data_IF_527803637699
#
_entry.id   IF_527803637699
#
_cell.length_a   1.000
_cell.length_b   1.000
_cell.length_c   1.000
_cell.angle_alpha   90.00
_cell.angle_beta   90.00
_cell.angle_gamma   90.00
#
_symmetry.space_group_name_H-M   'P 1'
#
loop_
_entity.id
_entity.type
_entity.pdbx_description
1 polymer ?
#
# COMPACT_ATOMS: atom_id res chain seq x y z
N UNK A 1 -21.68 17.63 -6.16
CA UNK A 1 -21.44 17.54 -4.76
C UNK A 1 -20.47 16.20 -5.22
N UNK A 2 -19.22 16.15 -4.33
CA UNK A 2 -18.33 15.49 -5.04
C UNK A 2 -18.22 13.88 -4.16
N UNK A 3 -19.58 13.98 -3.46
CA UNK A 3 -19.87 12.16 -2.75
C UNK A 3 -20.61 11.71 -3.98
N UNK A 4 -21.92 12.79 -4.40
CA UNK A 4 -22.09 11.86 -5.60
C UNK A 4 -21.43 11.34 -7.02
N UNK A 5 -20.63 12.12 -7.16
CA UNK A 5 -19.74 11.90 -8.21
C UNK A 5 -18.99 10.48 -7.90
N UNK A 6 -18.37 10.20 -6.66
CA UNK A 6 -17.53 9.33 -6.43
C UNK A 6 -18.39 8.14 -6.10
N UNK A 7 -19.80 7.89 -5.46
CA UNK A 7 -20.78 6.95 -4.83
C UNK A 7 -20.87 6.45 -6.30
N UNK A 8 -20.96 6.45 -7.33
CA UNK A 8 -21.13 5.51 -8.51
C UNK A 8 -19.66 5.39 -9.09
N UNK A 9 -19.75 3.77 -9.62
CA UNK A 9 -18.63 3.40 -9.91
C UNK A 9 -18.63 3.65 -11.55
N UNK A 10 -18.36 4.93 -11.90
CA UNK A 10 -18.29 5.15 -13.55
C UNK A 10 -16.79 4.69 -13.96
N UNK A 11 -16.62 5.01 -15.22
CA UNK A 11 -15.48 5.00 -15.60
C UNK A 11 -14.78 6.28 -15.89
N UNK A 12 -15.85 7.40 -15.71
CA UNK A 12 -15.14 8.74 -15.63
C UNK A 12 -14.16 8.69 -14.69
N UNK A 13 -14.46 8.44 -13.46
CA UNK A 13 -14.20 8.82 -12.11
C UNK A 13 -12.71 8.02 -11.98
N UNK A 14 -12.69 6.87 -12.59
CA UNK A 14 -11.41 6.82 -12.90
C UNK A 14 -9.88 7.02 -13.77
N UNK A 15 -10.70 7.85 -15.30
CA UNK A 15 -9.63 8.71 -15.64
C UNK A 15 -9.70 10.01 -14.80
N UNK A 16 -10.52 10.36 -14.22
CA UNK A 16 -10.10 11.71 -13.32
C UNK A 16 -8.72 11.58 -12.41
N UNK A 17 -9.00 10.25 -11.94
CA UNK A 17 -7.87 9.86 -10.46
C UNK A 17 -6.45 9.74 -11.07
N UNK A 18 -7.09 8.72 -12.31
CA UNK A 18 -5.60 8.25 -13.31
C UNK A 18 -5.06 9.60 -13.69
N UNK A 19 -5.75 10.93 -14.39
CA UNK A 19 -5.05 11.72 -14.66
C UNK A 19 -4.71 12.84 -13.62
N UNK A 20 -5.32 12.54 -12.47
CA UNK A 20 -4.79 13.23 -11.14
C UNK A 20 -3.31 12.89 -10.96
N UNK A 21 -3.51 11.03 -10.41
CA UNK A 21 -1.95 10.85 -10.63
C UNK A 21 -0.54 11.07 -11.17
N UNK A 22 -1.15 10.85 -12.28
CA UNK A 22 0.04 11.02 -13.71
C UNK A 22 0.41 12.92 -13.80
N UNK A 23 -0.70 13.66 -13.61
CA UNK A 23 0.08 14.91 -13.14
C UNK A 23 0.74 15.08 -12.26
N UNK A 24 0.41 14.57 -10.95
CA UNK A 24 1.11 14.63 -9.69
C UNK A 24 2.99 14.03 -9.62
N UNK A 25 2.80 13.36 -10.62
CA UNK A 25 3.96 12.45 -10.63
C UNK A 25 4.43 12.94 -11.45
N UNK A 26 4.19 13.73 -12.41
CA UNK A 26 5.32 14.38 -13.65
C UNK A 26 5.66 15.75 -12.72
N UNK A 27 4.84 16.40 -12.01
CA UNK A 27 5.18 17.39 -11.45
C UNK A 27 6.52 16.92 -10.22
N UNK A 28 5.89 16.00 -9.09
CA UNK A 28 7.13 15.25 -8.56
C UNK A 28 8.40 14.49 -9.05
N UNK A 29 8.63 14.52 -9.81
CA UNK A 29 9.60 13.70 -10.75
C UNK A 29 10.28 14.66 -11.63
N UNK A 30 10.31 15.97 -11.98
CA UNK A 30 10.19 16.95 -13.06
C UNK A 30 10.90 17.92 -12.32
N UNK A 31 10.05 18.71 -11.68
CA UNK A 31 10.19 19.53 -11.16
C UNK A 31 10.87 19.49 -9.37
N UNK A 32 10.58 18.59 -8.86
CA UNK A 32 10.64 18.19 -7.34
C UNK A 32 12.65 17.99 -7.30
N UNK A 33 12.98 17.26 -8.63
CA UNK A 33 14.16 16.69 -8.29
C UNK A 33 15.53 17.44 -9.55
N UNK A 34 14.81 18.47 -10.23
CA UNK A 34 15.72 19.09 -11.24
C UNK A 34 16.12 18.14 -12.19
N UNK A 35 15.53 16.75 -12.44
CA UNK A 35 16.60 16.09 -13.16
C UNK A 35 16.57 16.07 -14.72
N UNK A 36 17.66 16.16 -15.22
CA UNK A 36 17.95 17.01 -16.86
C UNK A 36 17.34 15.33 -17.66
N UNK A 37 16.40 15.51 -18.73
CA UNK A 37 15.96 14.93 -19.76
C UNK A 37 16.77 13.79 -20.51
N UNK A 38 16.87 12.35 -19.97
CA UNK A 38 17.44 11.75 -20.84
C UNK A 38 16.31 10.70 -21.60
N UNK A 39 16.45 10.22 -22.65
CA UNK A 39 15.56 8.98 -23.02
C UNK A 39 15.53 8.02 -22.62
N UNK A 40 16.72 7.53 -21.65
CA UNK A 40 16.50 6.13 -20.88
C UNK A 40 15.68 6.59 -19.67
N UNK A 41 16.13 7.54 -18.77
CA UNK A 41 15.29 8.06 -17.94
C UNK A 41 13.82 8.03 -18.09
N UNK A 42 12.94 8.55 -19.18
CA UNK A 42 11.82 8.74 -19.86
C UNK A 42 11.28 7.30 -19.62
N UNK A 43 11.81 6.16 -19.99
CA UNK A 43 11.31 5.07 -20.49
C UNK A 43 11.32 4.44 -19.24
N UNK A 44 12.33 4.89 -18.00
CA UNK A 44 11.54 3.64 -17.07
C UNK A 44 10.52 4.49 -15.88
N UNK A 45 10.39 6.17 -16.70
CA UNK A 45 9.21 6.42 -15.48
C UNK A 45 7.97 6.34 -16.41
N UNK A 46 8.18 6.10 -17.38
CA UNK A 46 6.74 5.31 -18.53
C UNK A 46 6.32 4.11 -17.53
N UNK A 47 7.02 3.55 -17.06
CA UNK A 47 7.29 1.51 -16.50
C UNK A 47 6.79 1.83 -15.40
N UNK A 48 7.09 2.95 -14.22
CA UNK A 48 6.51 3.33 -13.11
C UNK A 48 5.27 3.65 -13.32
N UNK A 49 4.43 4.80 -13.82
CA UNK A 49 3.41 5.49 -13.95
C UNK A 49 2.51 3.88 -14.32
N UNK A 50 2.49 3.16 -15.28
CA UNK A 50 2.27 2.24 -15.79
C UNK A 50 1.75 1.14 -14.31
N UNK A 51 2.89 0.57 -13.94
CA UNK A 51 2.98 -0.01 -12.55
C UNK A 51 2.18 0.78 -11.81
N UNK A 52 1.94 2.15 -11.32
CA UNK A 52 0.87 2.52 -10.36
C UNK A 52 -0.37 2.78 -10.99
N UNK A 53 -0.80 2.63 -12.21
CA UNK A 53 -2.11 2.59 -13.03
C UNK A 53 -2.64 1.54 -12.43
N UNK A 54 -1.41 0.23 -12.74
CA UNK A 54 -2.07 -1.31 -12.43
C UNK A 54 -2.38 -1.17 -11.01
N UNK A 55 -1.19 -0.48 -10.28
CA UNK A 55 -2.19 -0.84 -8.55
C UNK A 55 -3.21 -0.36 -8.18
N UNK A 56 -3.58 1.05 -9.06
CA UNK A 56 -5.01 1.28 -8.76
C UNK A 56 -6.44 0.49 -9.27
N UNK A 57 -5.83 -0.39 -10.69
CA UNK A 57 -6.75 -0.90 -10.51
C UNK A 57 -7.22 -2.04 -9.99
N UNK A 58 -5.84 -2.79 -9.50
CA UNK A 58 -5.68 -3.80 -8.15
C UNK A 58 -6.52 -3.51 -7.16
N UNK A 59 -6.15 -2.36 -6.13
CA UNK A 59 -6.71 -1.78 -5.55
C UNK A 59 -8.48 -1.82 -5.69
N UNK A 60 -8.81 -1.46 -7.04
CA UNK A 60 -10.31 -1.37 -6.86
C UNK A 60 -10.98 -3.11 -7.28
N UNK A 61 -10.08 -3.50 -7.60
CA UNK A 61 -10.52 -5.34 -8.02
C UNK A 61 -10.58 -5.69 -6.55
N UNK A 62 -9.55 -5.64 -5.80
CA UNK A 62 -9.52 -6.20 -4.50
C UNK A 62 -10.89 -5.86 -3.75
N UNK A 63 -10.99 -4.96 -3.50
CA UNK A 63 -12.06 -3.85 -2.85
C UNK A 63 -13.70 -4.22 -3.08
N UNK A 64 -13.88 -4.66 -4.36
CA UNK A 64 -14.74 -4.64 -5.14
C UNK A 64 -15.06 -6.06 -5.00
N UNK A 65 -14.41 -7.34 -5.46
CA UNK A 65 -14.41 -8.30 -5.27
C UNK A 65 -14.42 -9.03 -3.70
N UNK A 66 -13.54 -8.56 -3.03
CA UNK A 66 -14.06 -8.74 -1.54
C UNK A 66 -15.04 -8.13 -0.80
N UNK A 67 -15.92 -7.50 -1.06
CA UNK A 67 -16.90 -6.47 -0.97
C UNK A 67 -16.49 -5.91 0.82
N UNK A 68 -15.31 -4.97 0.65
CA UNK A 68 -14.80 -4.76 1.96
C UNK A 68 -15.49 -3.70 2.06
N UNK A 69 -15.57 -2.54 0.95
CA UNK A 69 -16.48 -1.28 1.23
C UNK A 69 -17.96 -1.14 0.07
N UNK A 70 -18.52 -0.47 0.38
CA UNK A 70 -20.13 -0.40 -0.61
C UNK A 70 -18.71 -0.13 -1.90
N UNK A 71 -20.24 -0.32 -3.24
CA UNK A 71 -19.99 -0.23 -4.26
C UNK A 71 -19.63 1.35 -4.54
N UNK A 72 -18.58 1.89 -4.47
CA UNK A 72 -18.14 3.66 -5.13
C UNK A 72 -16.72 3.49 -5.35
N UNK A 73 -16.46 4.77 -5.59
CA UNK A 73 -14.97 5.33 -5.98
C UNK A 73 -13.75 5.62 -4.98
N UNK A 74 -14.05 5.65 -4.04
CA UNK A 74 -13.75 6.37 -2.52
C UNK A 74 -12.48 5.66 -2.67
N UNK A 75 -12.62 4.44 -2.93
CA UNK A 75 -11.04 3.75 -1.80
C UNK A 75 -10.31 3.86 -3.13
N UNK A 76 -10.52 3.92 -4.29
CA UNK A 76 -9.29 4.43 -5.61
C UNK A 76 -9.11 5.83 -5.19
N UNK A 77 -10.10 6.84 -4.97
CA UNK A 77 -9.30 8.42 -4.94
C UNK A 77 -8.66 8.67 -3.74
N UNK A 78 -8.64 7.67 -2.40
CA UNK A 78 -7.84 8.03 -0.98
C UNK A 78 -7.09 7.21 -1.58
N UNK A 79 -6.85 6.34 -2.00
CA UNK A 79 -5.56 6.34 -2.30
C UNK A 79 -4.39 6.99 -3.27
N UNK A 80 -5.33 7.37 -4.48
CA UNK A 80 -4.19 8.47 -5.24
C UNK A 80 -4.03 9.65 -4.36
N UNK A 81 -4.96 10.29 -3.26
CA UNK A 81 -4.72 11.26 -2.65
C UNK A 81 -3.75 11.61 -1.35
N UNK A 82 -3.39 10.13 -1.15
CA UNK A 82 -2.16 9.37 -0.43
C UNK A 82 -0.79 9.53 -1.07
N UNK A 83 -1.27 9.14 -2.28
CA UNK A 83 0.27 9.36 -3.05
C UNK A 83 0.59 10.92 -2.90
N UNK A 84 -0.80 11.97 -3.52
CA UNK A 84 -0.28 13.16 -3.12
C UNK A 84 0.53 13.90 -1.72
N UNK A 85 -0.41 12.99 -1.04
CA UNK A 85 0.13 14.02 0.33
C UNK A 85 1.54 13.64 1.34
N UNK A 86 2.15 12.20 -0.06
CA UNK A 86 3.61 11.70 0.26
C UNK A 86 4.15 12.01 -1.17
N UNK A 87 4.55 13.37 -1.67
CA UNK A 87 5.32 13.14 -2.88
C UNK A 87 6.75 12.51 -2.66
N UNK A 88 6.97 12.21 -1.58
CA UNK A 88 8.72 11.35 -1.76
C UNK A 88 8.36 9.86 -1.86
N UNK A 89 7.27 9.48 -1.61
CA UNK A 89 7.05 8.18 -1.71
C UNK A 89 6.56 7.96 -3.75
N UNK A 90 6.18 8.88 -4.23
CA UNK A 90 6.32 9.04 -5.57
C UNK A 90 7.52 8.79 -6.89
N UNK A 91 8.74 9.18 -5.46
CA UNK A 91 9.63 8.96 -6.12
C UNK A 91 10.92 7.74 -5.83
N UNK A 92 10.49 7.12 -4.66
CA UNK A 92 10.65 6.37 -4.20
C UNK A 92 9.74 4.81 -5.22
N UNK A 93 11.27 4.62 -6.03
CA UNK A 93 11.02 3.30 -7.20
C UNK A 93 10.35 2.17 -6.15
N UNK A 94 11.62 1.83 -5.26
CA UNK A 94 11.40 0.39 -4.36
C UNK A 94 10.22 0.37 -3.91
N UNK A 95 9.73 1.46 -3.30
CA UNK A 95 8.50 1.96 -2.21
C UNK A 95 7.62 1.61 -2.97
N UNK A 96 7.24 1.57 -4.50
CA UNK A 96 6.36 1.42 -5.07
C UNK A 96 6.17 0.05 -5.49
N UNK A 97 7.62 -0.53 -6.28
CA UNK A 97 7.18 -1.82 -6.51
C UNK A 97 7.22 -2.99 -5.17
N UNK A 98 7.42 -2.42 -4.37
CA UNK A 98 7.15 -2.96 -2.86
C UNK A 98 5.60 -3.11 -2.67
N UNK A 99 5.05 -1.87 -2.46
CA UNK A 99 3.75 -1.60 -2.47
C UNK A 99 2.69 -2.68 -3.34
N UNK A 100 3.09 -2.41 -4.45
CA UNK A 100 2.48 -3.34 -5.69
C UNK A 100 2.61 -4.51 -5.38
N UNK A 101 3.68 -5.42 -4.80
CA UNK A 101 3.83 -6.13 -4.34
C UNK A 101 2.96 -6.86 -3.56
N UNK A 102 3.00 -5.76 -2.00
CA UNK A 102 1.85 -6.19 -1.40
C UNK A 102 0.69 -6.33 -1.51
N UNK A 103 0.33 -5.25 -2.36
CA UNK A 103 -1.34 -5.22 -3.03
C UNK A 103 -2.02 -6.53 -3.76
N UNK A 104 -0.82 -7.19 -4.47
CA UNK A 104 -0.92 -8.68 -5.20
C UNK A 104 -1.15 -9.50 -3.92
N UNK A 105 -0.08 -9.36 -3.04
CA UNK A 105 -0.56 -10.75 -1.87
C UNK A 105 -1.90 -10.38 -1.21
N UNK A 106 -2.32 -9.03 -1.07
CA UNK A 106 -3.54 -8.59 -0.35
C UNK A 106 -4.55 -9.21 -1.03
N UNK A 107 -4.24 -9.37 -2.42
CA UNK A 107 -5.47 -9.82 -3.24
C UNK A 107 -5.52 -11.25 -2.87
N UNK A 108 -4.67 -12.30 -3.05
CA UNK A 108 -4.56 -13.46 -2.56
C UNK A 108 -5.13 -13.78 -1.10
N UNK A 109 -4.37 -13.07 0.00
CA UNK A 109 -4.98 -12.91 1.19
C UNK A 109 -6.44 -12.81 1.71
N UNK A 110 -7.01 -11.64 0.41
CA UNK A 110 -7.99 -11.33 1.35
C UNK A 110 -9.47 -12.63 0.50
N UNK A 111 -8.97 -13.31 -0.49
CA UNK A 111 -9.57 -14.42 -1.11
C UNK A 111 -9.09 -15.47 -0.78
N UNK A 112 -8.91 -15.83 0.84
CA UNK A 112 -8.82 -16.97 1.39
C UNK A 112 -10.18 -17.08 1.62
N UNK A 113 -10.94 -16.10 2.20
CA UNK A 113 -12.24 -16.17 2.63
C UNK A 113 -13.48 -17.43 1.81
N UNK A 114 -13.18 -16.89 0.32
CA UNK A 114 -13.81 -18.49 -0.51
C UNK A 114 -13.72 -19.62 -0.04
N UNK A 115 -12.86 -20.38 0.83
CA UNK A 115 -12.28 -21.68 1.01
C UNK A 115 -11.94 -22.02 -0.34
N UNK A 116 -11.63 -21.71 -1.37
CA UNK A 116 -11.25 -22.45 -2.62
C UNK A 116 -9.80 -21.93 -2.96
N UNK A 117 -9.08 -22.96 -3.53
CA UNK A 117 -7.76 -23.28 -3.78
C UNK A 117 -6.81 -22.35 -2.49
N UNK A 118 -7.49 -22.78 -1.70
CA UNK A 118 -6.52 -22.18 -0.60
C UNK A 118 -4.82 -22.22 -0.39
N UNK A 119 -4.32 -23.49 -0.88
CA UNK A 119 -2.47 -24.22 -0.98
C UNK A 119 -1.99 -22.90 -2.12
N UNK A 120 -2.80 -22.86 -3.23
CA UNK A 120 -2.28 -21.92 -4.35
C UNK A 120 -2.40 -20.19 -3.36
N UNK A 121 -3.52 -20.01 -3.00
CA UNK A 121 -3.87 -18.41 -2.88
C UNK A 121 -2.97 -18.71 -1.62
N UNK A 122 -1.70 -19.32 -0.47
CA UNK A 122 -1.27 -19.04 0.30
C UNK A 122 0.09 -19.09 -0.26
N UNK A 123 0.20 -20.08 -1.33
CA UNK A 123 1.72 -19.54 -1.81
C UNK A 123 2.15 -18.76 -2.39
N UNK A 124 1.13 -18.07 -3.34
CA UNK A 124 1.32 -17.26 -3.79
C UNK A 124 1.03 -15.72 -3.28
N UNK A 125 0.65 -15.53 -1.87
CA UNK A 125 0.70 -14.42 -1.23
C UNK A 125 2.10 -14.39 -0.69
N UNK A 126 2.73 -15.34 -0.46
CA UNK A 126 3.97 -15.55 0.25
C UNK A 126 4.85 -15.32 -0.59
N UNK A 127 4.81 -15.67 -2.12
CA UNK A 127 5.93 -15.66 -2.96
C UNK A 127 5.63 -13.92 -2.88
N UNK A 128 4.77 -13.56 -3.08
CA UNK A 128 4.33 -12.01 -3.75
C UNK A 128 5.37 -10.91 -2.33
N UNK A 129 4.72 -11.52 -1.01
CA UNK A 129 5.55 -10.68 -0.04
C UNK A 129 7.38 -11.22 -0.02
N UNK A 130 7.62 -12.46 -0.54
CA UNK A 130 8.78 -12.12 -0.90
C UNK A 130 9.80 -11.57 -1.63
N UNK A 131 9.03 -11.41 -2.88
CA UNK A 131 9.61 -10.42 -3.95
C UNK A 131 9.34 -9.17 -3.53
N UNK A 132 8.18 -8.94 -2.49
CA UNK A 132 7.83 -7.11 -2.25
C UNK A 132 9.47 -7.10 -1.35
N UNK A 133 10.06 -8.30 -0.55
CA UNK A 133 11.47 -8.15 0.32
C UNK A 133 12.66 -7.13 -0.47
N UNK A 134 12.84 -8.40 -1.69
CA UNK A 134 13.98 -7.67 -2.99
C UNK A 134 13.88 -6.37 -2.88
N UNK A 135 12.83 -5.28 -2.39
CA UNK A 135 12.44 -4.06 -2.71
C UNK A 135 13.48 -3.37 -1.55
N UNK A 136 12.54 -4.08 -0.45
CA UNK A 136 12.60 -3.51 1.52
C UNK A 136 13.11 -4.90 1.73
N UNK A 137 14.13 -4.84 2.51
CA UNK A 137 14.22 -6.06 3.50
C UNK A 137 13.33 -6.23 4.64
N UNK A 138 12.83 -5.41 5.09
CA UNK A 138 11.48 -5.51 6.06
C UNK A 138 10.13 -5.59 5.42
N UNK A 139 9.80 -5.99 4.47
CA UNK A 139 8.93 -6.80 3.78
C UNK A 139 8.53 -7.89 4.10
N UNK A 140 9.72 -8.71 4.56
CA UNK A 140 9.29 -9.89 4.92
C UNK A 140 8.38 -9.86 5.89
N UNK A 141 8.09 -9.33 7.08
CA UNK A 141 7.89 -8.77 8.08
C UNK A 141 6.49 -9.24 7.50
N UNK A 142 5.76 -9.18 6.88
CA UNK A 142 4.16 -9.39 6.21
C UNK A 142 4.18 -11.13 5.62
N UNK A 143 5.22 -11.76 5.94
CA UNK A 143 5.01 -12.85 5.88
C UNK A 143 3.91 -13.26 7.35
N UNK A 144 4.06 -12.74 8.33
CA UNK A 144 3.72 -12.50 9.95
C UNK A 144 2.05 -12.84 9.36
N UNK A 145 1.65 -11.28 8.36
CA UNK A 145 0.25 -11.98 7.75
C UNK A 145 -0.65 -12.84 7.19
N UNK A 146 0.54 -14.05 6.35
CA UNK A 146 0.07 -14.97 5.86
C UNK A 146 -0.23 -15.94 6.52
N UNK A 147 0.56 -16.28 7.68
CA UNK A 147 0.05 -17.04 9.28
C UNK A 147 -0.74 -16.74 9.71
N UNK A 148 -1.04 -15.86 10.09
CA UNK A 148 -2.32 -14.97 10.58
C UNK A 148 -3.48 -15.55 9.49
N UNK A 149 -3.71 -15.34 8.32
CA UNK A 149 -4.47 -15.42 7.36
C UNK A 149 -4.80 -17.16 7.28
N UNK A 150 -3.69 -18.07 7.51
CA UNK A 150 -3.91 -19.45 7.89
C UNK A 150 -5.08 -19.81 8.80
N UNK A 151 -4.30 -19.30 10.02
CA UNK A 151 -5.02 -19.14 11.23
C UNK A 151 -6.41 -19.17 11.16
N UNK A 152 -6.45 -17.98 10.36
CA UNK A 152 -8.12 -17.39 10.41
C UNK A 152 -9.34 -18.31 9.71
N UNK A 153 -8.26 -18.78 8.43
CA UNK A 153 -9.11 -19.50 7.14
C UNK A 153 -9.09 -21.12 7.47
N UNK A 154 -8.29 -21.79 7.61
CA UNK A 154 -7.49 -22.59 7.99
C UNK A 154 -6.55 -23.91 8.23
N UNK A 155 -6.36 -23.53 9.82
CA UNK A 155 -5.85 -23.43 11.10
C UNK A 155 -5.42 -25.27 10.88
N UNK A 156 -6.39 -25.98 10.69
CA UNK A 156 -6.31 -27.35 11.05
C UNK A 156 -5.54 -28.17 9.91
N UNK A 157 -4.79 -27.52 9.15
CA UNK A 157 -4.18 -28.46 7.60
C UNK A 157 -2.90 -27.82 7.78
N UNK A 158 -1.75 -29.37 8.49
CA UNK A 158 -0.62 -28.38 8.70
C UNK A 158 0.19 -28.52 7.35
N UNK A 159 -0.21 -28.87 6.75
CA UNK A 159 0.46 -28.72 4.88
C UNK A 159 0.49 -27.37 4.22
N UNK A 160 -0.76 -26.54 4.79
CA UNK A 160 -0.84 -24.85 4.74
C UNK A 160 0.24 -24.10 5.12
N UNK A 161 0.73 -24.90 6.66
CA UNK A 161 1.65 -23.76 7.29
C UNK A 161 3.07 -23.74 7.11
N UNK A 162 3.66 -24.70 5.79
CA UNK A 162 4.76 -24.98 4.97
C UNK A 162 4.86 -24.25 3.75
N UNK A 163 3.68 -24.27 3.45
CA UNK A 163 3.79 -23.65 2.05
C UNK A 163 4.28 -21.99 1.92
N UNK A 164 4.32 -21.17 2.89
CA UNK A 164 5.03 -19.92 3.15
C UNK A 164 7.15 -20.48 2.78
N UNK A 165 7.14 -21.46 3.49
CA UNK A 165 8.91 -21.71 3.16
C UNK A 165 9.02 -22.64 1.93
N UNK A 166 7.80 -22.92 1.41
CA UNK A 166 8.15 -23.38 -0.34
C UNK A 166 8.36 -22.13 -1.25
N UNK A 167 7.61 -21.15 -1.18
CA UNK A 167 7.54 -20.28 -1.70
C UNK A 167 8.56 -19.22 -1.33
N UNK A 168 9.27 -19.65 -0.07
CA UNK A 168 10.53 -18.61 0.38
C UNK A 168 11.47 -19.42 -1.00
N UNK A 169 11.74 -20.79 -0.84
CA UNK A 169 12.91 -21.61 -1.47
C UNK A 169 12.87 -21.70 -3.02
N UNK A 170 11.25 -21.16 -3.73
CA UNK A 170 11.45 -20.87 -5.07
C UNK A 170 11.82 -19.29 -5.12
N UNK A 171 11.48 -18.35 -4.74
CA UNK A 171 11.74 -17.19 -4.79
C UNK A 171 13.43 -17.12 -4.36
N UNK A 172 14.24 -17.51 -3.36
CA UNK A 172 15.36 -17.84 -3.38
C UNK A 172 16.19 -18.17 -4.45
N UNK A 173 15.62 -19.56 -5.36
CA UNK A 173 16.25 -20.12 -6.00
C UNK A 173 16.25 -19.17 -7.31
N UNK A 174 15.14 -18.63 -8.01
CA UNK A 174 14.38 -17.84 -9.26
C UNK A 174 15.69 -16.44 -8.93
N UNK A 175 15.54 -15.54 -7.38
CA UNK A 175 16.62 -14.61 -7.39
C UNK A 175 18.18 -14.90 -7.68
N UNK A 176 18.47 -16.14 -7.07
CA UNK A 176 19.68 -16.58 -6.67
C UNK A 176 20.36 -16.36 -8.53
N UNK A 177 19.73 -17.57 -8.89
CA UNK A 177 20.40 -17.80 -10.74
C UNK A 177 20.23 -16.51 -11.31
N UNK A 178 18.50 -15.37 -11.40
CA UNK A 178 19.09 -14.09 -12.00
C UNK A 178 20.18 -13.46 -11.74
N UNK A 179 20.51 -13.17 -10.04
CA UNK A 179 21.71 -12.37 -9.70
C UNK A 179 23.02 -13.18 -10.60
N UNK A 180 23.39 -14.38 -10.34
CA UNK A 180 24.13 -15.23 -10.96
C UNK A 180 24.36 -15.08 -12.12
N UNK A 181 23.27 -14.80 -13.20
CA UNK A 181 23.48 -14.47 -14.87
C UNK A 181 23.88 -12.99 -14.78
N UNK A 182 23.50 -12.25 -14.36
CA UNK A 182 24.59 -10.71 -13.98
C UNK A 182 25.38 -10.38 -13.25
N UNK A 183 26.33 -11.32 -12.35
CA UNK A 183 27.14 -11.11 -11.49
C UNK A 183 27.32 -10.76 -10.53
N UNK A 184 26.17 -10.51 -10.28
CA UNK A 184 25.42 -9.75 -8.57
C UNK A 184 25.07 -10.79 -7.43
N UNK A 185 25.65 -11.35 -7.21
CA UNK A 185 25.17 -12.79 -5.90
C UNK A 185 25.61 -11.75 -4.42
N UNK A 186 26.42 -10.93 -4.04
CA UNK A 186 26.98 -10.53 -3.45
C UNK A 186 25.29 -9.18 -2.34
N UNK A 187 24.54 -9.45 -3.30
CA UNK A 187 22.90 -8.22 -3.30
C UNK A 187 22.56 -9.01 -2.42
N UNK A 188 22.04 -10.18 -2.51
CA UNK A 188 21.82 -10.86 -1.43
C UNK A 188 21.83 -10.34 0.28
N UNK A 189 23.50 -10.42 0.37
CA UNK A 189 23.87 -10.27 1.65
C UNK A 189 23.92 -8.91 2.01
N UNK A 190 24.49 -8.16 1.07
CA UNK A 190 24.46 -6.51 1.27
C UNK A 190 22.73 -6.03 1.64
N UNK A 191 21.99 -6.59 1.17
CA UNK A 191 20.54 -6.23 1.19
C UNK A 191 19.39 -6.41 2.01
N UNK A 192 19.70 -7.83 2.67
CA UNK A 192 19.43 -8.70 4.29
C UNK A 192 19.94 -8.38 5.14
N UNK A 193 20.38 -6.74 5.22
CA UNK A 193 21.11 -6.72 6.59
C UNK A 193 20.01 -6.12 8.02
N UNK A 194 19.03 -5.84 7.44
CA UNK A 194 17.57 -5.52 8.84
C UNK A 194 18.47 -4.31 9.91
N UNK A 195 18.77 -3.41 9.07
CA UNK A 195 19.60 -2.24 9.46
C UNK A 195 18.36 -1.89 10.44
N UNK A 196 18.54 -1.72 11.83
CA UNK A 196 18.15 -0.76 13.04
C UNK A 196 18.88 0.52 13.43
N UNK A 197 19.02 2.08 12.47
CA UNK A 197 19.46 3.03 13.34
C UNK A 197 18.80 3.36 14.54
N UNK A 198 18.63 3.08 15.45
CA UNK A 198 18.18 3.84 17.01
C UNK A 198 19.40 5.16 17.23
N UNK A 199 19.19 5.90 16.58
CA UNK A 199 20.08 7.06 17.49
C UNK A 199 19.34 8.31 17.18
N UNK A 200 19.56 9.10 18.23
CA UNK A 200 19.17 10.65 18.50
C UNK A 200 18.48 11.43 17.33
N UNK A 201 19.19 11.28 16.07
CA UNK A 201 19.27 11.67 14.57
C UNK A 201 18.07 10.70 13.89
N UNK A 202 17.43 9.77 14.43
CA UNK A 202 16.03 8.75 13.98
C UNK A 202 15.04 9.84 14.57
N UNK A 203 15.23 10.29 15.78
CA UNK A 203 14.29 11.30 16.21
C UNK A 203 13.86 12.67 15.91
N UNK A 204 15.26 12.98 14.92
CA UNK A 204 15.18 14.39 14.48
C UNK A 204 14.26 13.89 13.05
N UNK A 205 14.82 13.06 12.42
CA UNK A 205 14.13 12.45 11.20
C UNK A 205 12.36 12.55 11.03
N UNK A 206 12.02 11.98 12.43
CA UNK A 206 11.01 11.84 12.41
C UNK A 206 10.16 12.76 13.11
N UNK A 207 10.72 13.97 13.99
CA UNK A 207 10.57 15.55 14.25
C UNK A 207 9.81 16.24 12.81
N UNK A 208 10.89 15.86 11.94
CA UNK A 208 10.94 16.46 10.48
C UNK A 208 9.17 15.78 9.73
N UNK A 209 9.42 14.86 9.99
CA UNK A 209 7.87 13.53 9.31
C UNK A 209 6.71 14.03 9.95
N UNK A 210 6.43 14.92 10.75
CA UNK A 210 5.24 15.38 11.39
C UNK A 210 4.08 14.89 10.83
N UNK A 211 3.97 15.39 9.44
CA UNK A 211 2.61 14.48 8.66
C UNK A 211 2.53 12.99 8.74
N UNK A 212 3.70 12.73 8.77
CA UNK A 212 2.87 10.96 9.16
C UNK A 212 3.16 10.44 10.32
N UNK A 213 3.23 11.16 11.14
CA UNK A 213 2.67 11.27 12.43
C UNK A 213 1.22 10.91 12.50
N UNK A 214 1.08 12.30 12.31
CA UNK A 214 -0.62 12.91 11.85
C UNK A 214 -1.57 12.13 11.31
N UNK A 215 -0.93 12.04 9.85
CA UNK A 215 -1.23 10.45 8.87
C UNK A 215 -1.98 9.38 9.72
N UNK A 216 -0.52 9.00 10.32
CA UNK A 216 -0.93 7.49 11.26
C UNK A 216 -1.90 7.64 12.09
N UNK A 217 -1.92 8.46 13.09
CA UNK A 217 -3.30 9.11 14.15
C UNK A 217 -4.82 8.85 13.04
N UNK A 218 -4.68 9.84 12.30
CA UNK A 218 -6.14 10.15 12.02
C UNK A 218 -5.98 8.46 11.17
N UNK A 219 -5.29 7.57 10.04
CA UNK A 219 -5.81 6.33 9.66
C UNK A 219 -5.89 5.35 10.81
N UNK A 220 -5.33 5.47 12.26
CA UNK A 220 -5.60 4.39 14.17
C UNK A 220 -6.89 5.13 13.91
N UNK A 221 -7.40 6.40 14.48
CA UNK A 221 -8.49 6.34 14.70
C UNK A 221 -9.74 6.12 13.98
N UNK A 222 -10.00 6.89 12.52
CA UNK A 222 -10.70 6.40 11.46
C UNK A 222 -10.75 4.53 11.43
N UNK A 223 -9.79 3.94 11.40
CA UNK A 223 -9.39 2.81 11.33
C UNK A 223 -10.22 1.99 12.36
N UNK A 224 -10.11 2.22 13.97
CA UNK A 224 -11.02 1.73 14.96
C UNK A 224 -12.02 2.10 14.80
N UNK A 225 -12.61 3.32 14.32
CA UNK A 225 -13.93 3.71 14.27
C UNK A 225 -15.16 2.95 13.45
N UNK A 226 -14.28 2.65 11.91
CA UNK A 226 -15.22 1.98 11.11
C UNK A 226 -15.43 0.36 11.58
N UNK A 227 -13.75 0.10 12.26
CA UNK A 227 -14.03 -1.29 12.55
C UNK A 227 -14.58 -1.87 13.67
N UNK A 228 -15.33 -1.29 14.65
CA UNK A 228 -16.11 -1.21 15.60
C UNK A 228 -17.44 -1.22 15.18
N UNK A 229 -18.05 0.29 14.30
CA UNK A 229 -19.35 0.18 13.34
C UNK A 229 -19.48 -0.83 12.29
N UNK A 230 -18.44 -1.30 11.76
CA UNK A 230 -18.42 -2.72 10.72
C UNK A 230 -18.57 -3.92 11.90
N UNK A 231 -17.98 -3.89 12.68
CA UNK A 231 -18.47 -5.63 13.86
C UNK A 231 -19.97 -5.69 13.79
N UNK A 232 -20.85 -4.76 13.17
CA UNK A 232 -22.56 -5.24 13.13
C UNK A 232 -22.61 -5.93 11.74
N UNK A 233 -21.89 -6.28 10.75
CA UNK A 233 -21.79 -6.72 9.84
C UNK A 233 -21.04 -8.00 9.51
N UNK A 234 -21.82 -8.56 8.45
CA UNK A 234 -21.71 -10.14 8.57
C UNK A 234 -20.29 -10.79 8.58
N UNK A 235 -20.59 -11.76 8.77
CA UNK A 235 -18.82 -12.41 9.53
C UNK A 235 -17.83 -12.79 8.34
N UNK A 236 -17.82 -12.45 7.51
CA UNK A 236 -17.45 -12.91 6.08
C UNK A 236 -16.52 -11.19 5.81
N UNK A 237 -17.51 -10.06 6.18
CA UNK A 237 -16.64 -8.80 6.22
C UNK A 237 -15.48 -8.82 7.36
N UNK A 238 -15.93 -8.56 8.58
CA UNK A 238 -15.03 -8.92 9.77
C UNK A 238 -14.13 -9.48 9.62
N UNK A 239 -14.01 -10.55 9.24
CA UNK A 239 -12.33 -11.36 9.12
C UNK A 239 -11.65 -10.71 7.89
N UNK A 240 -12.04 -10.02 6.81
CA UNK A 240 -11.52 -9.36 5.80
C UNK A 240 -10.83 -8.14 6.75
N UNK A 241 -11.87 -6.67 7.03
CA UNK A 241 -11.46 -5.77 7.71
C UNK A 241 -10.15 -6.35 8.53
N UNK A 242 -10.34 -7.68 9.58
CA UNK A 242 -9.06 -7.46 10.63
C UNK A 242 -8.19 -7.81 9.88
N UNK A 243 -8.09 -8.80 9.06
CA UNK A 243 -6.69 -8.80 7.73
C UNK A 243 -6.31 -7.33 7.13
N UNK A 244 -7.09 -6.24 6.87
CA UNK A 244 -6.37 -5.13 6.87
C UNK A 244 -5.62 -4.33 7.68
N UNK A 245 -6.45 -4.65 8.88
CA UNK A 245 -5.95 -3.90 10.08
C UNK A 245 -4.56 -4.33 10.36
N UNK A 246 -4.18 -5.32 10.39
CA UNK A 246 -3.06 -6.62 10.65
C UNK A 246 -2.08 -6.20 9.84
N UNK A 247 -3.02 -6.12 8.21
CA UNK A 247 -1.51 -5.20 7.05
C UNK A 247 -1.28 -4.01 7.27
N UNK A 248 -2.03 -2.98 7.74
CA UNK A 248 -1.75 -1.87 8.29
C UNK A 248 -1.10 -1.55 9.40
N UNK A 249 -1.06 -2.36 10.55
CA UNK A 249 -0.14 -2.80 12.00
C UNK A 249 1.20 -2.92 11.32
N UNK A 250 1.35 -4.04 10.57
CA UNK A 250 2.92 -4.58 9.84
C UNK A 250 3.11 -3.01 9.23
N UNK A 251 2.35 -2.61 8.41
CA UNK A 251 2.78 -1.58 7.72
C UNK A 251 3.45 0.01 8.70
N UNK A 252 2.89 0.14 9.28
CA UNK A 252 3.71 0.77 10.35
C UNK A 252 4.65 0.66 11.06
N UNK A 253 4.55 -0.75 11.59
CA UNK A 253 5.96 -1.65 11.62
C UNK A 253 6.98 -0.60 11.23
N UNK A 254 7.04 -1.23 9.82
CA UNK A 254 8.26 -1.07 8.54
C UNK A 254 8.52 0.71 8.37
N UNK A 255 7.38 1.14 8.44
CA UNK A 255 7.42 2.57 7.73
C UNK A 255 8.31 3.43 9.30
N UNK A 256 8.11 2.73 10.33
CA UNK A 256 8.61 3.30 11.56
C UNK A 256 10.34 3.15 12.03
N UNK A 257 10.51 1.41 11.28
CA UNK A 257 11.32 1.16 11.72
C UNK A 257 12.42 0.78 10.40
N UNK A 258 12.38 1.62 9.43
CA UNK A 258 13.04 1.74 8.07
C UNK A 258 13.84 2.91 8.46
N UNK A 259 14.87 3.13 8.64
CA UNK A 259 15.40 4.82 8.45
C UNK A 259 16.81 4.95 7.47
N UNK A 260 16.55 4.13 6.26
CA UNK A 260 17.71 4.28 5.40
C UNK A 260 17.61 5.33 4.62
N UNK A 261 18.74 6.43 4.76
CA UNK A 261 18.19 7.95 3.89
C UNK A 261 17.32 7.36 2.41
N UNK A 262 16.52 8.45 2.08
CA UNK A 262 16.23 8.14 0.79
C UNK A 262 14.74 6.72 0.39
N UNK A 263 14.10 5.78 1.51
CA UNK A 263 13.46 5.03 1.57
C UNK A 263 12.26 5.55 2.17
N UNK A 264 11.22 5.44 1.61
CA UNK A 264 10.30 5.98 2.17
C UNK A 264 8.96 4.64 1.77
N UNK A 265 8.78 4.08 2.77
CA UNK A 265 8.15 2.52 2.97
C UNK A 265 6.48 2.73 2.89
N UNK A 266 6.18 4.27 3.48
CA UNK A 266 4.96 4.57 4.14
C UNK A 266 4.13 3.85 2.69
N UNK A 267 3.96 3.76 1.65
CA UNK A 267 3.00 3.74 0.13
C UNK A 267 2.34 2.02 0.75
N UNK A 268 3.38 1.41 1.51
CA UNK A 268 3.00 0.06 1.95
C UNK A 268 2.04 -0.12 2.69
N UNK A 269 1.39 1.26 3.17
CA UNK A 269 -0.06 1.45 4.26
C UNK A 269 -1.16 1.74 3.47
N UNK A 270 -1.04 2.56 2.24
CA UNK A 270 -1.58 2.90 1.52
C UNK A 270 -3.37 2.44 1.00
N UNK A 271 -2.83 1.04 0.85
CA UNK A 271 -4.23 0.59 0.67
C UNK A 271 -5.25 0.42 1.72
N UNK A 272 -4.48 -0.74 2.93
CA UNK A 272 -5.14 -0.65 4.54
C UNK A 272 -5.84 1.12 4.64
N UNK A 273 -5.09 2.00 4.51
CA UNK A 273 -5.31 3.01 4.91
C UNK A 273 -6.78 3.83 4.07
N UNK A 274 -7.13 3.33 2.54
CA UNK A 274 -7.77 4.00 1.95
C UNK A 274 -8.50 3.13 1.71
N UNK A 275 -8.73 2.14 2.38
CA UNK A 275 -9.77 1.13 2.96
C UNK A 275 -10.94 1.76 4.22
N UNK A 276 -9.73 2.07 4.75
CA UNK A 276 -10.36 2.56 6.55
C UNK A 276 -10.94 4.15 6.05
N UNK A 277 -10.58 5.03 5.04
CA UNK A 277 -11.00 5.95 5.22
C UNK A 277 -12.14 5.88 4.11
N UNK A 278 -12.30 4.97 2.86
CA UNK A 278 -13.44 5.26 2.54
C UNK A 278 -14.67 4.39 3.69
N UNK A 279 -14.49 3.61 4.54
CA UNK A 279 -15.31 2.80 5.04
C UNK A 279 -15.55 3.79 6.44
N UNK A 280 -14.93 4.98 6.68
CA UNK A 280 -15.71 6.13 7.41
C UNK A 280 -16.46 7.22 6.55
N UNK A 281 -15.87 7.47 5.54
CA UNK A 281 -16.86 8.54 4.46
C UNK A 281 -18.36 7.35 4.34
N UNK A 282 -18.37 6.17 4.29
CA UNK A 282 -19.40 5.26 4.05
C UNK A 282 -20.11 5.73 5.83
N UNK A 283 -19.95 5.15 6.85
CA UNK A 283 -20.57 5.43 8.06
C UNK A 283 -21.24 6.89 8.18
N UNK A 284 -20.93 7.69 7.67
CA UNK A 284 -21.25 9.64 7.35
C UNK A 284 -22.98 9.71 6.79
N UNK A 285 -23.54 9.53 7.99
CA UNK A 285 -25.22 9.72 7.41
C UNK A 285 -25.47 11.09 6.73
N UNK A 286 -24.95 11.88 7.42
CA UNK A 286 -25.23 13.31 7.34
C UNK A 286 -24.48 13.87 5.73
N UNK A 287 -24.96 14.22 4.97
CA UNK A 287 -24.91 14.58 3.77
C UNK A 287 -23.52 15.38 3.30
N UNK A 288 -24.07 17.02 4.70
CA UNK A 288 -22.77 18.04 4.82
C UNK A 288 -21.75 17.47 5.42
N UNK A 289 -21.78 16.48 6.05
CA UNK A 289 -20.60 16.26 7.15
C UNK A 289 -19.83 14.98 5.84
N UNK A 290 -20.64 14.50 4.64
CA UNK A 290 -19.69 13.76 4.13
C UNK A 290 -19.06 14.81 2.83
N UNK A 291 -19.66 15.72 2.78
CA UNK A 291 -19.28 16.63 1.52
C UNK A 291 -17.90 17.40 2.41
N UNK A 292 -18.54 17.78 3.76
CA UNK A 292 -17.04 18.23 4.45
C UNK A 292 -15.52 18.13 4.39
N UNK A 293 -15.87 16.41 4.96
CA UNK A 293 -14.51 15.59 5.07
C UNK A 293 -13.97 15.41 3.59
N UNK A 294 -14.89 15.24 2.90
CA UNK A 294 -14.06 14.71 1.24
C UNK A 294 -13.65 15.92 1.14
N UNK A 295 -14.12 16.93 0.71
CA UNK A 295 -13.59 18.57 0.62
C UNK A 295 -12.40 18.51 1.31
N UNK A 296 -12.28 18.29 2.91
CA UNK A 296 -11.20 18.55 3.62
C UNK A 296 -9.94 17.56 2.81
N UNK A 297 -10.43 16.47 2.78
CA UNK A 297 -9.23 15.24 2.39
C UNK A 297 -9.03 15.37 0.78
N UNK A 298 -9.42 15.88 -0.44
CA UNK A 298 -8.96 16.58 -1.53
C UNK A 298 -7.82 17.72 -0.99
N UNK A 299 -8.25 18.77 -0.48
CA UNK A 299 -7.89 19.81 -0.47
C UNK A 299 -6.02 19.52 0.37
N UNK A 300 -6.39 19.02 1.27
CA UNK A 300 -5.10 18.77 2.76
C UNK A 300 -3.90 18.42 1.55
N UNK A 301 -4.11 16.87 0.87
CA UNK A 301 -3.07 16.19 0.23
C UNK A 301 -2.64 17.18 -1.10
N UNK A 302 -3.41 17.98 -1.73
CA UNK A 302 -2.91 19.01 -3.00
C UNK A 302 -2.12 20.31 -2.50
N UNK A 303 -2.36 20.92 -0.99
CA UNK A 303 -2.05 21.59 -0.14
C UNK A 303 -0.41 21.38 -0.22
N UNK A 304 -0.59 20.34 1.20
CA UNK A 304 0.41 19.77 1.01
C UNK A 304 1.75 19.25 0.38
N UNK A 305 1.40 18.85 -1.25
CA UNK A 305 2.42 18.63 -2.18
C UNK A 305 2.81 19.36 -2.85
N UNK A 306 1.41 20.88 -2.92
CA UNK A 306 2.36 22.27 -3.49
C UNK A 306 3.83 22.60 -2.51
N UNK A 307 3.31 23.06 -1.12
CA UNK A 307 4.53 22.90 -0.41
C UNK A 307 5.32 22.45 -0.21
N UNK A 308 5.11 20.87 -0.24
CA UNK A 308 6.63 20.22 -0.19
C UNK A 308 7.25 20.49 -1.96
N UNK A 309 6.73 20.36 -2.73
CA UNK A 309 7.00 20.16 -4.36
C UNK A 309 7.64 21.07 -4.75
N UNK A 310 7.12 22.66 -4.69
CA UNK A 310 6.83 23.47 -5.52
C UNK A 310 7.06 24.84 -4.74
N UNK A 311 7.53 24.99 -3.22
CA UNK A 311 7.79 26.07 -2.37
C UNK A 311 8.72 25.63 -1.68
N UNK A 312 9.62 25.19 -1.87
CA UNK A 312 10.37 24.39 -1.17
C UNK A 312 11.57 25.58 -0.83
#
# INVERSE_FOLDING_TARGET
MISSFFSKTKPINYIIVLTLLLVFYCVARFFGQNVLFTLGLVGTNIGIVALLFFTIFLVNFIVKRNKITQTNSFTVLFYVLLCLFFPASLIDTNGIFCSFFIVLATRKILSLKSLKEIKYKIFDASMWIIIASLFYDWALLYLIWVFIAIYIYEPKNIRNWFLPLSAFVTVALTTSAVLAIFGRLNFILDHYVFTLKLDADMFKEWSKSSATIVYLIVVIIVGVISSIKLGKSGVGRLASMRLVAISFTIGIFITLFETNLGYFPIMITFFPAAVFLTNYIEILRKPRFKELNLFVAILVPITVFVFKVLLK
#
